data_IF_444564985566
#
_entry.id   IF_444564985566
#
_cell.length_a   1.000
_cell.length_b   1.000
_cell.length_c   1.000
_cell.angle_alpha   90.00
_cell.angle_beta   90.00
_cell.angle_gamma   90.00
#
_symmetry.space_group_name_H-M   'P 1'
#
loop_
_entity.id
_entity.type
_entity.pdbx_description
1 polymer ?
#
# COMPACT_ATOMS: atom_id res chain seq x y z
N UNK A 1 -19.20 -5.04 -5.85
CA UNK A 1 -18.57 -3.65 -5.07
C UNK A 1 -17.01 -3.41 -5.30
N UNK A 2 -16.54 -2.66 -5.56
CA UNK A 2 -14.83 -2.72 -5.29
C UNK A 2 -14.24 -2.53 -4.69
N UNK A 3 -13.03 -3.58 -4.24
CA UNK A 3 -12.59 -3.90 -2.97
C UNK A 3 -10.86 -3.10 -3.13
N UNK A 4 -10.83 -2.55 -1.45
CA UNK A 4 -9.49 -1.83 -1.58
C UNK A 4 -9.02 -2.74 -0.52
N UNK A 5 -7.35 -3.03 -0.74
CA UNK A 5 -6.48 -4.11 0.32
C UNK A 5 -5.24 -3.04 0.84
N UNK A 6 -5.54 -2.72 2.28
CA UNK A 6 -4.19 -2.03 2.48
C UNK A 6 -3.61 -3.06 3.41
N UNK A 7 -2.23 -3.19 3.31
CA UNK A 7 -1.59 -3.72 3.90
C UNK A 7 -0.17 -3.13 4.03
N UNK A 8 0.46 -3.25 5.62
CA UNK A 8 1.12 -2.10 6.16
C UNK A 8 2.08 -3.22 7.14
N UNK A 9 3.27 -2.56 7.70
CA UNK A 9 4.22 -2.84 8.90
C UNK A 9 3.98 -1.54 9.45
N UNK A 10 3.74 -1.47 10.73
CA UNK A 10 4.48 -0.17 11.63
C UNK A 10 4.72 -0.85 13.17
N UNK A 11 6.06 -0.25 13.57
CA UNK A 11 6.78 -0.10 14.63
C UNK A 11 6.84 1.34 15.69
N UNK A 12 6.28 1.79 15.23
CA UNK A 12 6.40 3.42 16.02
C UNK A 12 5.05 3.77 15.89
N UNK A 13 4.38 3.39 15.13
CA UNK A 13 3.00 4.52 15.14
C UNK A 13 2.92 5.24 14.07
N UNK A 14 4.25 5.66 12.86
CA UNK A 14 3.93 6.34 11.75
C UNK A 14 3.58 5.30 10.92
N UNK A 15 3.76 4.74 10.32
CA UNK A 15 3.04 4.07 9.18
C UNK A 15 2.13 3.55 9.22
N UNK A 16 1.51 3.46 10.65
CA UNK A 16 -0.05 3.46 11.13
C UNK A 16 -1.13 4.31 10.99
N UNK A 17 -0.34 5.69 11.37
CA UNK A 17 -0.86 6.65 11.42
C UNK A 17 -1.40 6.79 9.44
N UNK A 18 -0.52 6.91 8.71
CA UNK A 18 -0.23 7.35 7.28
C UNK A 18 -1.62 6.09 6.63
N UNK A 19 -1.38 4.95 7.33
CA UNK A 19 -1.94 3.43 6.86
C UNK A 19 -3.82 4.26 7.22
N UNK A 20 -3.72 4.63 8.66
CA UNK A 20 -5.07 5.11 9.11
C UNK A 20 -6.08 6.08 7.80
N UNK A 21 -4.68 7.03 7.27
CA UNK A 21 -5.16 8.23 6.62
C UNK A 21 -5.70 7.31 5.03
N UNK A 22 -5.05 6.62 4.49
CA UNK A 22 -4.87 6.30 3.60
C UNK A 22 -6.49 5.54 3.53
N UNK A 23 -6.64 4.89 4.51
CA UNK A 23 -8.16 3.66 4.66
C UNK A 23 -9.38 5.03 4.51
N UNK A 24 -9.45 6.37 4.77
CA UNK A 24 -9.93 7.49 5.48
C UNK A 24 -10.08 7.59 4.05
N UNK A 25 -9.14 8.40 3.27
CA UNK A 25 -9.10 8.26 1.69
C UNK A 25 -10.54 7.56 1.14
N UNK A 26 -9.74 6.25 1.25
CA UNK A 26 -10.44 5.31 0.13
C UNK A 26 -11.79 5.11 0.37
N UNK A 27 -12.07 4.70 1.79
CA UNK A 27 -13.68 4.63 2.46
C UNK A 27 -14.81 5.96 2.14
N UNK A 28 -13.88 7.08 2.00
CA UNK A 28 -15.21 8.05 1.41
C UNK A 28 -15.41 8.26 0.01
N UNK A 29 -14.84 7.53 -0.67
CA UNK A 29 -15.21 7.10 -1.79
C UNK A 29 -16.70 6.19 -1.88
N UNK A 30 -17.64 6.58 -2.62
CA UNK A 30 -18.95 5.63 -2.70
C UNK A 30 -18.48 4.37 -3.44
N UNK A 31 -19.66 3.28 -2.99
CA UNK A 31 -19.56 1.59 -2.88
C UNK A 31 -17.87 1.43 -3.10
N UNK A 32 -17.22 1.66 -1.81
CA UNK A 32 -15.80 1.25 -1.79
C UNK A 32 -15.75 -0.04 -0.15
N UNK A 33 -15.32 -0.68 -0.69
CA UNK A 33 -14.88 -1.91 0.83
C UNK A 33 -13.55 -2.09 0.86
N UNK A 34 -13.15 -1.18 1.81
CA UNK A 34 -11.91 -1.32 2.17
C UNK A 34 -11.49 -2.56 3.41
N UNK A 35 -10.32 -3.16 3.42
CA UNK A 35 -9.99 -3.89 3.73
C UNK A 35 -8.31 -3.09 4.60
N UNK A 36 -8.68 -3.18 5.33
CA UNK A 36 -7.17 -2.46 6.75
C UNK A 36 -6.76 -3.90 7.13
N UNK A 37 -5.46 -4.46 6.36
CA UNK A 37 -4.67 -5.65 7.21
C UNK A 37 -3.32 -4.87 8.03
N UNK A 38 -2.58 -5.50 9.54
CA UNK A 38 -1.20 -5.25 9.47
C UNK A 38 -0.72 -6.73 8.51
N UNK A 39 0.40 -6.58 8.09
CA UNK A 39 1.18 -7.33 7.49
C UNK A 39 1.10 -9.01 7.36
N UNK A 40 1.71 -9.23 8.55
CA UNK A 40 1.13 -10.81 9.49
C UNK A 40 -0.23 -11.27 9.06
N UNK A 41 -1.15 -10.36 8.97
CA UNK A 41 -2.56 -10.90 9.01
C UNK A 41 -2.76 -11.44 7.79
N UNK A 42 -2.49 -10.09 6.74
CA UNK A 42 -3.05 -9.98 5.22
C UNK A 42 -2.25 -11.72 4.91
N UNK A 43 -3.65 -12.13 3.38
CA UNK A 43 -3.27 -13.25 2.98
C UNK A 43 -3.08 -13.09 1.73
N UNK A 44 -3.52 -13.98 0.78
CA UNK A 44 -3.62 -14.40 -0.65
C UNK A 44 -4.40 -14.38 -1.07
N UNK A 45 -5.77 -14.91 -0.20
CA UNK A 45 -7.21 -14.38 -0.57
C UNK A 45 -7.53 -13.05 -0.32
N UNK A 46 -6.48 -12.33 0.34
CA UNK A 46 -6.95 -10.80 0.32
C UNK A 46 -6.82 -10.33 -1.02
N UNK A 47 -5.37 -10.53 -1.05
CA UNK A 47 -4.80 -10.21 -2.63
C UNK A 47 -5.33 -10.43 -3.79
N UNK A 48 -5.66 -11.81 -3.99
CA UNK A 48 -6.23 -11.89 -5.12
C UNK A 48 -8.03 -11.11 -5.02
N UNK A 49 -8.53 -11.06 -4.18
CA UNK A 49 -10.30 -10.90 -4.14
C UNK A 49 -9.98 -9.13 -4.36
N UNK A 50 -9.16 -8.11 -4.08
CA UNK A 50 -8.95 -7.19 -4.20
C UNK A 50 -8.97 -6.54 -6.01
N UNK A 51 -9.78 -5.20 -5.69
CA UNK A 51 -9.08 -4.70 -7.16
C UNK A 51 -8.38 -3.40 -7.34
N UNK A 52 -7.71 -3.36 -6.14
CA UNK A 52 -6.61 -2.32 -5.75
C UNK A 52 -5.84 -2.61 -4.88
N UNK A 53 -4.98 -2.23 -4.60
CA UNK A 53 -3.51 -2.78 -3.56
C UNK A 53 -2.63 -1.49 -3.10
N UNK A 54 -2.87 -0.92 -1.63
CA UNK A 54 -2.01 -0.14 -1.47
C UNK A 54 -0.99 -0.89 -0.22
N UNK A 55 0.41 -0.82 -0.38
CA UNK A 55 1.25 -0.75 0.58
C UNK A 55 1.75 0.12 1.95
N UNK A 56 1.90 -0.09 2.59
CA UNK A 56 3.16 0.84 3.62
C UNK A 56 3.59 0.10 4.75
N UNK A 57 4.77 0.95 4.67
CA UNK A 57 6.13 0.22 5.33
C UNK A 57 7.25 1.69 6.10
N UNK A 58 7.35 1.43 7.13
CA UNK A 58 8.21 2.13 7.66
C UNK A 58 10.03 1.53 6.74
N UNK A 59 10.87 2.63 6.41
CA UNK A 59 12.50 2.18 6.08
C UNK A 59 13.16 1.68 6.94
N UNK A 60 13.57 0.71 6.94
CA UNK A 60 14.55 -0.05 7.96
C UNK A 60 15.88 -0.61 7.19
N UNK A 61 16.87 0.18 7.31
CA UNK A 61 18.25 -0.37 7.23
C UNK A 61 18.17 -0.33 5.60
N UNK A 62 17.57 0.94 5.18
CA UNK A 62 17.22 0.79 3.71
C UNK A 62 16.80 0.19 2.92
N UNK A 63 15.73 -0.65 3.39
CA UNK A 63 14.62 -1.41 3.19
C UNK A 63 13.52 -1.49 3.37
N UNK A 64 12.66 -1.92 2.97
CA UNK A 64 11.14 -2.53 3.80
C UNK A 64 10.87 -3.25 4.90
N UNK A 65 10.25 -3.25 5.78
CA UNK A 65 9.86 -4.08 7.14
C UNK A 65 10.37 -5.56 6.36
N UNK A 66 10.89 -6.22 7.22
CA UNK A 66 10.43 -7.35 7.40
C UNK A 66 9.01 -8.19 7.19
N UNK A 67 8.09 -7.43 8.12
CA UNK A 67 6.77 -8.19 7.84
C UNK A 67 6.30 -7.89 6.09
N UNK A 68 6.57 -6.71 6.05
CA UNK A 68 5.96 -6.33 4.84
C UNK A 68 6.75 -7.48 3.90
N UNK A 69 7.83 -7.83 3.75
CA UNK A 69 8.74 -8.66 3.06
C UNK A 69 7.93 -9.67 2.92
N UNK A 70 7.55 -10.42 4.50
CA UNK A 70 7.26 -11.56 4.35
C UNK A 70 5.70 -11.90 3.72
N UNK A 71 5.10 -10.76 3.83
CA UNK A 71 3.78 -10.81 2.70
C UNK A 71 4.15 -11.17 1.31
N UNK A 72 4.59 -10.74 0.94
CA UNK A 72 5.05 -10.87 -0.66
C UNK A 72 5.98 -11.71 -0.64
N UNK A 73 6.54 -12.39 0.40
CA UNK A 73 7.61 -13.70 0.03
C UNK A 73 5.99 -15.03 0.17
N UNK A 74 4.92 -14.78 0.56
CA UNK A 74 4.14 -15.97 1.27
C UNK A 74 3.30 -15.69 0.50
N UNK A 75 2.88 -14.24 -0.61
CA UNK A 75 1.72 -14.75 -1.70
C UNK A 75 2.05 -14.77 -3.17
N UNK A 76 3.57 -13.98 -3.30
CA UNK A 76 3.69 -14.30 -4.62
C UNK A 76 3.83 -15.86 -5.46
N UNK A 77 3.93 -17.26 -4.65
CA UNK A 77 3.61 -18.29 -6.07
C UNK A 77 2.24 -18.66 -6.42
N UNK A 78 1.60 -18.13 -5.67
CA UNK A 78 0.44 -18.31 -5.44
C UNK A 78 -0.65 -16.66 -6.06
N UNK A 79 -0.17 -15.67 -6.31
CA UNK A 79 -0.48 -14.84 -6.71
C UNK A 79 -0.05 -14.63 -8.71
N UNK A 80 0.94 -15.50 -8.81
CA UNK A 80 1.75 -15.48 -9.99
C UNK A 80 0.87 -15.25 -11.11
N UNK A 81 0.64 -14.85 -11.31
CA UNK A 81 0.29 -14.82 -13.13
C UNK A 81 -1.22 -14.53 -12.92
N UNK A 82 -1.87 -13.75 -11.64
CA UNK A 82 -2.81 -13.59 -10.67
C UNK A 82 -3.74 -11.89 -10.88
N UNK A 83 -2.64 -11.64 -11.12
CA UNK A 83 -2.81 -10.09 -10.50
C UNK A 83 -2.14 -9.30 -11.50
N UNK A 84 -2.06 -9.26 -12.58
CA UNK A 84 -1.54 -8.51 -13.80
C UNK A 84 -2.19 -7.60 -13.62
N UNK A 85 -1.60 -6.40 -13.77
CA UNK A 85 -1.61 -4.57 -14.02
C UNK A 85 -2.63 -4.48 -12.56
N UNK A 86 -2.94 -5.38 -11.38
CA UNK A 86 -4.01 -4.69 -10.58
C UNK A 86 -3.03 -3.23 -10.16
N UNK A 87 -4.04 -2.29 -10.04
CA UNK A 87 -3.51 -1.24 -9.54
C UNK A 87 -2.95 -1.27 -7.73
N UNK A 88 -1.97 -0.58 -8.42
CA UNK A 88 -1.09 -0.18 -6.53
C UNK A 88 -0.11 0.89 -6.57
N UNK A 89 -0.63 1.25 -5.26
CA UNK A 89 0.03 2.59 -4.49
C UNK A 89 0.77 2.41 -3.12
N UNK A 90 2.12 3.18 -2.81
CA UNK A 90 3.28 2.60 -1.73
C UNK A 90 2.78 3.94 -0.89
N UNK A 91 2.97 3.76 0.40
CA UNK A 91 3.49 4.53 1.32
C UNK A 91 4.31 4.19 2.38
N UNK A 92 5.41 5.63 2.70
CA UNK A 92 6.45 5.06 3.65
C UNK A 92 6.96 6.26 4.64
N UNK A 93 7.11 5.45 5.58
CA UNK A 93 7.74 6.57 6.97
C UNK A 93 9.12 6.42 7.37
N UNK A 94 9.87 6.94 7.11
CA UNK A 94 11.44 6.84 6.87
C UNK A 94 11.65 8.54 8.11
N UNK A 95 13.08 7.94 8.27
CA UNK A 95 14.09 9.11 9.24
C UNK A 95 14.70 9.40 8.32
N UNK A 96 15.21 8.90 7.09
CA UNK A 96 15.93 9.31 6.20
C UNK A 96 15.17 9.87 4.72
N UNK A 97 15.69 9.47 3.71
CA UNK A 97 14.76 9.66 2.29
C UNK A 97 13.70 8.81 1.69
N UNK A 98 13.61 7.77 2.11
CA UNK A 98 12.72 6.76 2.17
C UNK A 98 12.98 5.88 1.13
N UNK A 99 14.11 6.09 0.34
CA UNK A 99 14.94 5.96 -1.09
C UNK A 99 14.73 4.34 -1.27
N UNK A 100 15.44 3.56 0.00
CA UNK A 100 15.50 2.40 -0.31
C UNK A 100 14.64 1.18 -0.30
N UNK A 101 13.58 1.99 0.49
CA UNK A 101 12.48 0.96 0.89
C UNK A 101 11.81 1.39 -0.43
N UNK A 102 11.40 2.38 -0.82
CA UNK A 102 10.56 2.54 -2.28
C UNK A 102 11.48 1.86 -3.49
N UNK A 103 11.93 1.30 -3.65
CA UNK A 103 13.19 0.85 -4.36
C UNK A 103 13.10 -0.79 -4.34
N UNK A 104 12.84 -1.38 -3.55
CA UNK A 104 12.70 -2.51 -2.93
C UNK A 104 11.67 -2.70 -3.21
N UNK A 105 10.63 -2.49 -2.56
CA UNK A 105 9.28 -2.20 -3.29
C UNK A 105 8.90 -2.14 -4.83
N UNK A 106 9.15 -1.33 -5.47
CA UNK A 106 9.32 -1.25 -6.50
C UNK A 106 9.65 -2.59 -7.29
N UNK A 107 11.02 -3.14 -7.15
CA UNK A 107 11.30 -4.40 -7.31
C UNK A 107 10.52 -5.50 -7.40
N UNK A 108 9.85 -5.50 -6.01
CA UNK A 108 8.89 -6.61 -5.85
C UNK A 108 7.61 -6.61 -6.59
N UNK A 109 7.16 -5.59 -7.11
CA UNK A 109 5.63 -4.38 -7.70
C UNK A 109 5.87 -5.37 -9.17
N UNK A 110 7.13 -4.89 -10.00
CA UNK A 110 7.92 -5.83 -11.39
C UNK A 110 7.63 -7.20 -11.44
N UNK A 111 7.87 -8.06 -10.33
CA UNK A 111 8.17 -8.94 -10.27
C UNK A 111 6.47 -9.06 -9.94
N UNK A 112 5.21 -9.19 -9.73
CA UNK A 112 3.75 -9.47 -9.16
C UNK A 112 3.26 -8.74 -10.82
N UNK A 113 4.03 -7.87 -10.93
CA UNK A 113 3.80 -6.90 -12.59
C UNK A 113 2.10 -6.66 -11.82
N UNK A 114 2.26 -5.42 -11.14
CA UNK A 114 1.40 -4.94 -10.21
C UNK A 114 1.55 -3.62 -11.11
N UNK A 115 0.21 -2.78 -11.25
CA UNK A 115 0.99 -0.93 -12.15
C UNK A 115 0.22 0.21 -11.02
N UNK A 116 1.48 0.64 -10.49
CA UNK A 116 1.74 1.61 -10.04
C UNK A 116 0.79 2.77 -10.45
N UNK A 117 -0.13 3.34 -10.04
CA UNK A 117 -1.06 4.13 -10.75
C UNK A 117 -1.23 5.87 -10.12
N UNK A 118 -0.06 5.79 -8.82
CA UNK A 118 0.20 7.23 -7.94
C UNK A 118 1.50 7.26 -8.16
N UNK A 119 1.51 8.53 -7.33
CA UNK A 119 3.36 8.62 -6.52
C UNK A 119 2.87 8.01 -5.68
N UNK A 120 4.36 7.58 -5.25
CA UNK A 120 4.27 7.43 -3.60
C UNK A 120 4.35 8.44 -2.62
N UNK A 121 3.53 8.07 -1.31
CA UNK A 121 3.81 9.32 -0.20
C UNK A 121 4.91 8.84 0.82
N UNK A 122 6.03 9.41 0.98
CA UNK A 122 7.17 9.64 1.57
C UNK A 122 7.02 10.01 3.16
N UNK A 123 7.33 9.80 4.22
CA UNK A 123 6.97 11.01 4.96
C UNK A 123 8.45 10.75 5.76
N UNK A 124 9.01 12.17 5.79
CA UNK A 124 10.48 12.06 6.29
C UNK A 124 10.24 12.18 7.80
N UNK A 125 10.82 11.78 9.33
CA UNK A 125 10.26 12.08 10.19
C UNK A 125 9.18 12.78 11.06
N UNK A 126 8.49 13.25 11.51
CA UNK A 126 7.50 13.46 11.87
C UNK A 126 6.22 13.43 10.78
N UNK A 127 4.90 12.44 11.09
CA UNK A 127 3.76 12.65 10.49
C UNK A 127 2.95 13.80 10.67
N UNK A 128 3.05 14.65 9.79
CA UNK A 128 2.59 15.72 10.00
C UNK A 128 0.95 15.56 8.85
N UNK A 129 0.50 17.25 9.32
CA UNK A 129 -1.06 17.03 8.95
C UNK A 129 -0.82 16.80 7.40
N UNK A 130 0.03 17.55 6.63
CA UNK A 130 0.40 17.95 5.22
C UNK A 130 0.27 16.18 4.89
N UNK A 131 1.49 15.39 5.59
CA UNK A 131 1.65 13.53 4.91
C UNK A 131 0.15 13.50 5.01
N UNK A 132 -0.78 13.85 6.17
CA UNK A 132 -1.90 12.74 6.12
C UNK A 132 -2.83 13.08 5.05
N UNK A 133 -3.00 14.57 4.57
CA UNK A 133 -3.56 14.84 3.86
C UNK A 133 -3.10 13.94 2.56
N UNK A 134 -1.77 13.89 2.13
CA UNK A 134 -1.26 13.40 1.36
C UNK A 134 -1.70 11.90 0.84
N UNK A 135 -1.85 11.07 2.19
CA UNK A 135 -2.12 9.89 2.47
C UNK A 135 -3.62 9.84 1.62
N UNK A 136 -4.54 10.72 2.26
CA UNK A 136 -6.04 10.26 2.20
C UNK A 136 -6.14 10.61 0.73
N UNK A 137 -5.28 11.48 0.01
CA UNK A 137 -5.54 11.70 -1.80
C UNK A 137 -5.01 10.67 -1.88
N UNK A 138 -3.87 9.81 -1.45
CA UNK A 138 -3.18 8.46 -2.28
C UNK A 138 -4.88 7.72 -2.16
N UNK A 139 -5.32 7.05 -1.01
CA UNK A 139 -6.22 6.18 -0.82
C UNK A 139 -7.74 6.80 -2.08
N UNK A 140 -7.72 7.75 -1.71
CA UNK A 140 -9.07 8.28 -2.44
C UNK A 140 -8.77 8.07 -3.49
N UNK A 141 -7.79 8.28 -4.43
CA UNK A 141 -6.94 8.32 -6.10
C UNK A 141 -7.29 6.59 -6.28
N UNK A 142 -6.54 5.63 -5.51
CA UNK A 142 -6.87 4.58 -6.01
C UNK A 142 -8.12 4.11 -5.50
N UNK A 143 -8.82 4.65 -4.76
CA UNK A 143 -10.21 4.04 -4.69
C UNK A 143 -11.12 4.35 -5.72
N UNK A 144 -11.14 5.77 -6.18
CA UNK A 144 -11.70 5.96 -7.29
C UNK A 144 -11.68 5.68 -8.76
N UNK A 145 -10.16 5.41 -9.00
CA UNK A 145 -9.53 5.34 -10.09
C UNK A 145 -10.50 3.46 -10.31
N UNK A 146 -10.10 2.70 -9.56
CA UNK A 146 -10.81 1.32 -9.36
C UNK A 146 -11.85 1.25 -9.58
N UNK A 147 -12.73 2.24 -8.82
CA UNK A 147 -14.09 2.26 -9.09
C UNK A 147 -14.86 2.38 -10.60
N UNK A 148 -14.04 3.53 -10.77
CA UNK A 148 -14.68 3.94 -12.06
C UNK A 148 -14.08 3.84 -13.39
N UNK A 149 -12.84 2.30 -13.49
CA UNK A 149 -11.99 1.45 -14.16
C UNK A 149 -11.27 1.97 -15.27
N UNK A 150 -10.59 2.90 -14.27
CA UNK A 150 -9.47 3.89 -15.43
C UNK A 150 -8.10 3.26 -15.20
N UNK A 151 -8.37 2.63 -14.72
CA UNK A 151 -6.55 1.89 -14.59
C UNK A 151 -6.41 0.45 -15.36
#
# INVERSE_FOLDING_TARGET
MTRILIVYHSQTGHTGQMAQAVYEGAKAIEGIEVILKKAPEATLDDLLACDGLAVGTPENFGYMSGMLKDFFDRTYEGAKDRVFRKPFVVFISAGNDGSGALRAIERIALGYKFKTVFSPVIAKGKITEAILEKCRELGGTLAGGCAMGIY
#
